data_IF_760272559962
#
_entry.id   IF_760272559962
#
_cell.length_a   1.000
_cell.length_b   1.000
_cell.length_c   1.000
_cell.angle_alpha   90.00
_cell.angle_beta   90.00
_cell.angle_gamma   90.00
#
_symmetry.space_group_name_H-M   'P 1'
#
loop_
_entity.id
_entity.type
_entity.pdbx_description
1 polymer ?
#
# COMPACT_ATOMS: atom_id res chain seq x y z
N UNK A 1 -17.02 6.08 7.28
CA UNK A 1 -16.37 6.26 8.66
C UNK A 1 -16.05 7.32 9.26
N UNK A 2 -16.23 7.24 10.69
CA UNK A 2 -16.18 8.37 11.44
C UNK A 2 -14.58 8.31 11.41
N UNK A 3 -13.93 10.03 11.64
CA UNK A 3 -12.80 10.65 11.11
C UNK A 3 -12.20 10.30 12.28
N UNK A 4 -11.69 8.97 12.54
CA UNK A 4 -11.09 8.60 13.62
C UNK A 4 -9.05 8.99 13.10
N UNK A 5 -9.06 9.80 13.64
CA UNK A 5 -7.19 9.93 13.63
C UNK A 5 -6.36 9.08 13.52
N UNK A 6 -5.82 8.68 12.25
CA UNK A 6 -4.84 7.59 12.57
C UNK A 6 -3.58 7.19 13.78
N UNK A 7 -3.74 6.96 14.83
CA UNK A 7 -2.93 6.98 15.86
C UNK A 7 -2.76 8.02 16.81
N UNK A 8 -4.06 8.35 16.87
CA UNK A 8 -5.03 9.48 17.30
C UNK A 8 -3.63 10.82 17.32
N UNK A 9 -3.36 11.12 15.87
CA UNK A 9 -2.54 12.15 15.37
C UNK A 9 -0.83 12.26 15.75
N UNK A 10 -0.69 11.12 15.97
CA UNK A 10 1.03 10.92 16.40
C UNK A 10 1.66 11.16 15.10
N UNK A 11 2.76 11.08 14.96
CA UNK A 11 3.61 11.75 13.75
C UNK A 11 4.14 9.98 13.69
N UNK A 12 4.63 9.96 12.47
CA UNK A 12 5.05 8.74 11.60
C UNK A 12 5.59 8.82 10.47
N UNK A 13 6.78 8.20 10.08
CA UNK A 13 7.97 8.58 8.93
C UNK A 13 8.31 6.99 8.55
N UNK A 14 7.53 6.88 7.38
CA UNK A 14 7.92 5.46 6.10
C UNK A 14 9.09 5.65 6.25
N UNK A 15 9.80 6.98 5.75
CA UNK A 15 11.32 6.88 5.51
C UNK A 15 12.36 6.25 6.34
N UNK A 16 11.79 5.80 8.31
CA UNK A 16 12.60 5.13 8.94
C UNK A 16 12.60 3.94 8.45
N UNK A 17 11.59 3.15 7.94
CA UNK A 17 11.47 1.88 7.97
C UNK A 17 11.95 1.57 6.28
N UNK A 18 12.15 2.35 5.27
CA UNK A 18 12.36 1.78 4.26
C UNK A 18 13.60 0.77 3.80
N UNK A 19 14.41 0.47 4.57
CA UNK A 19 14.87 -1.12 4.60
C UNK A 19 14.45 -2.27 4.58
N UNK A 20 13.55 -1.86 5.97
CA UNK A 20 12.72 -3.31 6.09
C UNK A 20 11.86 -3.11 4.86
N UNK A 21 11.06 -1.99 4.59
CA UNK A 21 10.20 -2.00 3.55
C UNK A 21 10.46 -2.66 2.32
N UNK A 22 11.76 -2.17 1.69
CA UNK A 22 12.00 -2.78 0.30
C UNK A 22 12.46 -4.62 0.62
N UNK A 23 12.76 -4.98 1.62
CA UNK A 23 12.69 -6.36 1.95
C UNK A 23 11.67 -7.44 1.92
N UNK A 24 10.60 -6.96 2.61
CA UNK A 24 9.98 -7.77 3.58
C UNK A 24 8.36 -6.67 2.72
N UNK A 25 8.29 -6.08 2.21
CA UNK A 25 6.34 -5.75 2.10
C UNK A 25 6.18 -6.08 0.29
N UNK A 26 7.57 -6.14 -0.61
CA UNK A 26 7.26 -7.02 -1.96
C UNK A 26 6.40 -8.15 -2.10
N UNK A 27 5.18 -8.39 -1.34
CA UNK A 27 4.79 -9.49 -0.92
C UNK A 27 3.10 -9.27 -1.53
N UNK A 28 2.77 -8.78 -2.73
CA UNK A 28 1.60 -9.00 -3.48
C UNK A 28 1.80 -9.46 -4.54
N UNK A 29 0.74 -10.76 -4.13
CA UNK A 29 0.76 -12.03 -5.04
C UNK A 29 0.49 -11.59 -6.77
N UNK A 30 1.05 -12.37 -7.85
CA UNK A 30 0.84 -12.68 -9.32
C UNK A 30 -0.81 -12.06 -9.39
N UNK A 31 -2.02 -12.43 -8.63
CA UNK A 31 -3.32 -12.87 -9.10
C UNK A 31 -3.49 -11.18 -8.42
N UNK A 32 -3.44 -10.13 -7.93
CA UNK A 32 -3.15 -8.73 -7.79
C UNK A 32 -3.22 -8.22 -9.17
N UNK A 33 -1.96 -8.19 -9.92
CA UNK A 33 -1.67 -7.84 -10.83
C UNK A 33 -2.10 -8.19 -12.12
N UNK A 34 -2.58 -9.82 -12.32
CA UNK A 34 -3.51 -10.31 -13.28
C UNK A 34 -4.65 -9.36 -13.60
N UNK A 35 -5.03 -9.61 -12.03
CA UNK A 35 -6.62 -8.93 -11.73
C UNK A 35 -6.64 -7.75 -12.08
N UNK A 36 -5.36 -6.61 -11.67
CA UNK A 36 -5.44 -5.04 -12.70
C UNK A 36 -5.63 -5.26 -13.78
N UNK A 37 -4.68 -5.89 -14.44
CA UNK A 37 -4.10 -6.18 -16.37
C UNK A 37 -5.89 -6.35 -16.75
N UNK A 38 -6.59 -7.79 -15.95
CA UNK A 38 -7.97 -8.04 -16.86
C UNK A 38 -9.23 -7.09 -16.45
N UNK A 39 -8.93 -6.07 -15.20
CA UNK A 39 -9.79 -4.64 -15.00
C UNK A 39 -9.04 -3.70 -16.07
N UNK A 40 -8.48 -4.04 -16.97
CA UNK A 40 -8.14 -2.83 -17.81
C UNK A 40 -6.76 -1.96 -17.46
N UNK A 41 -6.19 -2.28 -16.24
CA UNK A 41 -5.05 -1.43 -15.49
C UNK A 41 -3.60 -2.12 -16.08
N UNK A 42 -3.00 -1.37 -16.28
CA UNK A 42 -1.54 -1.46 -16.90
C UNK A 42 -1.43 -2.04 -18.25
N UNK A 43 -2.03 -1.91 -18.85
CA UNK A 43 -2.06 -2.25 -20.45
C UNK A 43 -1.45 -1.29 -21.54
N UNK A 44 -0.35 -1.85 -22.07
CA UNK A 44 -0.12 -0.80 -23.41
C UNK A 44 -0.69 0.57 -23.63
N UNK A 45 0.50 1.37 -23.45
CA UNK A 45 0.28 2.41 -23.96
C UNK A 45 -0.54 3.82 -22.88
N UNK A 46 -1.04 2.87 -21.61
CA UNK A 46 -1.81 3.61 -21.02
C UNK A 46 -0.24 4.10 -19.98
N UNK A 47 -0.65 5.59 -19.46
CA UNK A 47 0.45 6.39 -18.15
C UNK A 47 -0.73 6.39 -16.97
N UNK A 48 0.06 5.41 -16.15
CA UNK A 48 -0.30 5.66 -15.13
C UNK A 48 0.57 6.20 -14.07
N UNK A 49 -0.40 6.58 -12.76
CA UNK A 49 1.08 7.52 -11.58
C UNK A 49 0.51 6.53 -10.42
N UNK A 50 1.35 6.04 -10.15
CA UNK A 50 1.33 5.40 -8.72
C UNK A 50 1.39 6.41 -7.49
N UNK A 51 0.47 6.86 -6.72
CA UNK A 51 0.57 7.91 -5.59
C UNK A 51 0.91 6.87 -4.71
N UNK A 52 1.80 7.69 -3.23
CA UNK A 52 2.39 6.60 -1.95
C UNK A 52 3.22 5.23 -2.52
N UNK A 53 3.88 5.71 -3.69
CA UNK A 53 4.41 4.51 -4.30
C UNK A 53 5.53 3.90 -3.45
N UNK A 54 5.59 4.23 -2.29
CA UNK A 54 7.04 3.66 -2.02
C UNK A 54 7.91 3.55 -2.31
N UNK A 55 8.41 1.85 -2.17
CA UNK A 55 9.20 1.17 -2.81
C UNK A 55 9.71 1.00 -4.75
N UNK A 56 8.15 1.17 -5.40
CA UNK A 56 7.64 1.22 -7.05
C UNK A 56 7.49 -0.25 -7.01
N UNK A 57 6.95 -1.22 -5.93
CA UNK A 57 6.87 -2.11 -6.01
C UNK A 57 5.67 -2.39 -7.30
N UNK A 58 4.18 -1.15 -7.00
CA UNK A 58 3.35 -1.55 -8.42
C UNK A 58 3.76 -0.70 -9.76
N UNK A 59 4.65 -0.20 -10.04
CA UNK A 59 5.36 -0.20 -11.52
C UNK A 59 6.61 -0.98 -11.76
N UNK A 60 6.96 -1.57 -10.94
CA UNK A 60 7.85 -2.20 -11.36
C UNK A 60 7.81 -4.18 -11.67
N UNK A 61 6.50 -4.49 -10.78
CA UNK A 61 5.67 -5.32 -11.12
C UNK A 61 4.69 -5.41 -12.48
N UNK A 62 3.90 -4.78 -12.70
CA UNK A 62 2.86 -4.05 -13.84
C UNK A 62 4.27 -3.60 -15.34
N UNK A 63 5.18 -3.49 -14.80
CA UNK A 63 5.90 -3.30 -16.28
C UNK A 63 6.18 -3.90 -17.05
N UNK A 64 5.69 -5.66 -17.11
CA UNK A 64 5.13 -6.53 -18.23
C UNK A 64 3.80 -6.51 -18.93
N UNK A 65 3.08 -5.91 -18.07
CA UNK A 65 2.14 -5.34 -18.64
C UNK A 65 2.23 -4.37 -19.81
N UNK A 66 3.08 -3.59 -20.07
CA UNK A 66 3.76 -2.33 -21.34
C UNK A 66 2.95 -0.61 -20.77
N UNK A 67 2.47 -0.76 -19.45
CA UNK A 67 2.15 0.59 -19.55
C UNK A 67 3.34 1.55 -18.76
N UNK A 68 3.31 2.53 -19.00
CA UNK A 68 4.14 3.58 -18.43
C UNK A 68 3.99 4.02 -17.09
N UNK A 69 4.59 3.88 -16.38
CA UNK A 69 4.31 4.01 -14.65
C UNK A 69 5.12 5.46 -14.24
N UNK A 70 4.43 6.27 -13.69
CA UNK A 70 5.05 7.33 -12.79
C UNK A 70 4.77 6.95 -11.11
N UNK A 71 5.83 7.42 -10.42
CA UNK A 71 5.72 6.64 -9.12
C UNK A 71 5.56 8.25 -8.17
N UNK A 72 5.01 8.59 -7.62
CA UNK A 72 4.33 9.79 -6.27
C UNK A 72 5.01 9.48 -5.06
N UNK A 73 5.87 9.52 -3.98
CA UNK A 73 5.63 9.14 -2.66
C UNK A 73 6.12 10.80 -2.37
N UNK A 74 5.91 11.22 -0.84
CA UNK A 74 6.20 11.91 -0.15
C UNK A 74 7.81 11.54 0.77
N UNK A 75 8.12 10.46 0.95
CA UNK A 75 9.32 10.34 1.26
C UNK A 75 10.53 9.76 0.53
N UNK A 76 10.97 10.71 0.45
CA UNK A 76 12.97 11.26 -0.24
C UNK A 76 13.40 9.55 -0.18
N UNK A 77 13.29 8.90 0.90
CA UNK A 77 14.35 7.77 1.21
C UNK A 77 13.68 6.59 0.26
N UNK A 78 12.07 6.32 0.22
CA UNK A 78 11.23 5.32 -0.57
C UNK A 78 11.54 5.68 -2.18
N UNK A 79 11.57 7.12 -2.85
CA UNK A 79 11.89 7.65 -3.96
C UNK A 79 13.55 6.88 -4.24
N UNK A 80 14.40 6.69 -3.05
CA UNK A 80 15.63 6.17 -3.68
C UNK A 80 15.62 4.98 -3.69
N UNK A 81 14.83 3.79 -2.99
CA UNK A 81 14.90 2.71 -3.04
C UNK A 81 14.17 2.20 -4.29
N UNK A 82 13.34 2.70 -4.32
CA UNK A 82 12.30 2.25 -5.68
C UNK A 82 13.31 2.48 -7.08
N UNK A 83 13.98 3.56 -7.07
CA UNK A 83 14.98 3.65 -8.21
C UNK A 83 16.00 2.90 -8.33
N UNK A 84 16.55 2.54 -7.18
CA UNK A 84 17.63 1.40 -6.85
C UNK A 84 17.12 0.06 -7.69
N UNK A 85 15.70 -0.13 -6.80
CA UNK A 85 15.37 -1.22 -7.62
C UNK A 85 15.21 -1.85 -8.42
N UNK A 86 14.46 -0.34 -9.28
CA UNK A 86 13.80 -0.76 -10.80
C UNK A 86 14.97 -0.76 -11.84
N UNK A 87 16.24 0.04 -11.54
CA UNK A 87 17.40 -0.48 -12.29
C UNK A 87 18.09 -1.51 -12.09
N UNK A 88 18.30 -2.08 -10.48
CA UNK A 88 18.88 -3.07 -10.20
C UNK A 88 18.26 -4.85 -11.38
N UNK A 89 16.41 -4.20 -11.26
CA UNK A 89 15.78 -5.60 -12.03
C UNK A 89 15.58 -5.12 -13.99
N UNK A 90 16.65 -3.92 -13.86
CA UNK A 90 16.51 -3.58 -15.38
C UNK A 90 15.29 -3.11 -16.57
N UNK A 91 14.71 -2.58 -15.13
CA UNK A 91 13.31 -1.59 -15.74
C UNK A 91 13.23 -0.71 -15.96
N UNK A 92 12.15 0.20 -16.22
CA UNK A 92 12.22 1.67 -16.57
C UNK A 92 10.59 2.31 -15.95
N UNK A 93 10.89 3.03 -15.20
CA UNK A 93 10.16 4.19 -14.67
C UNK A 93 10.19 5.28 -14.02
N UNK A 94 9.36 6.11 -13.88
CA UNK A 94 9.81 7.45 -13.98
C UNK A 94 9.51 7.84 -11.94
N UNK A 95 10.29 8.55 -11.05
CA UNK A 95 9.53 8.56 -9.75
C UNK A 95 9.90 10.12 -9.06
N UNK A 96 9.36 10.60 -8.61
CA UNK A 96 9.17 11.81 -8.12
C UNK A 96 8.31 11.97 -6.39
N UNK A 97 9.29 12.90 -6.02
CA UNK A 97 9.34 12.98 -5.01
C UNK A 97 8.13 14.38 -4.57
N UNK A 98 7.00 14.27 -3.76
CA UNK A 98 6.16 15.20 -4.05
C UNK A 98 4.55 14.64 -3.43
N UNK A 99 3.86 15.58 -2.90
CA UNK A 99 2.15 15.57 -2.13
C UNK A 99 1.51 15.29 -3.11
N UNK A 100 0.70 14.03 -3.05
CA UNK A 100 -0.24 13.85 -3.78
C UNK A 100 -1.53 14.66 -3.87
N UNK A 101 -1.86 15.23 -3.24
CA UNK A 101 -2.76 16.34 -2.72
C UNK A 101 -2.27 17.46 -3.88
N UNK A 102 -1.42 17.80 -4.27
CA UNK A 102 -0.66 18.71 -5.06
C UNK A 102 0.48 18.62 -6.07
N UNK A 103 -0.28 17.26 -6.90
CA UNK A 103 0.66 16.43 -8.00
C UNK A 103 1.20 17.32 -8.99
N UNK A 104 2.65 17.66 -9.05
CA UNK A 104 3.62 18.65 -9.95
C UNK A 104 3.40 17.70 -11.57
N UNK A 105 2.20 17.52 -11.89
CA UNK A 105 1.87 17.22 -13.11
C UNK A 105 0.71 18.32 -13.71
N UNK A 106 1.06 18.37 -15.34
CA UNK A 106 0.01 18.60 -16.34
C UNK A 106 -1.48 17.98 -15.96
N UNK A 107 -2.54 18.95 -16.41
CA UNK A 107 -3.95 18.17 -16.68
C UNK A 107 -4.01 16.82 -17.92
N UNK A 108 -4.78 16.27 -17.78
CA UNK A 108 -4.94 15.15 -18.52
C UNK A 108 -4.04 14.48 -18.82
N UNK A 109 -3.32 14.04 -17.91
CA UNK A 109 -1.69 13.62 -18.18
C UNK A 109 -2.32 11.71 -18.57
N UNK A 110 -2.70 11.74 -17.40
CA UNK A 110 -2.62 10.19 -17.11
C UNK A 110 -4.07 8.96 -17.30
N UNK A 111 -4.12 8.15 -17.53
CA UNK A 111 -5.31 7.15 -17.91
C UNK A 111 -5.73 6.44 -16.71
N UNK A 112 -5.26 6.54 -15.59
CA UNK A 112 -5.88 5.78 -14.49
C UNK A 112 -3.93 6.68 -13.15
N UNK A 113 -4.62 6.51 -11.92
CA UNK A 113 -4.18 6.84 -10.92
C UNK A 113 -4.28 5.15 -9.57
N UNK A 114 -3.42 5.11 -9.49
CA UNK A 114 -3.41 3.57 -8.29
C UNK A 114 -3.14 4.08 -7.28
N UNK A 115 -3.81 3.74 -6.00
CA UNK A 115 -3.63 4.11 -5.24
C UNK A 115 -3.50 3.20 -4.04
N UNK A 116 -2.01 1.92 -4.12
CA UNK A 116 -1.71 0.71 -3.21
C UNK A 116 -1.47 0.78 -1.95
N UNK A 117 -2.56 0.76 -0.95
CA UNK A 117 -2.15 0.49 0.25
C UNK A 117 -1.82 2.35 0.55
N UNK A 118 -2.41 2.97 0.35
CA UNK A 118 -1.99 4.63 0.75
C UNK A 118 -3.57 5.40 1.02
N UNK A 119 -4.56 5.16 0.20
CA UNK A 119 -5.48 5.71 0.18
C UNK A 119 -6.15 6.48 1.37
N UNK A 120 -6.20 5.35 2.53
CA UNK A 120 -6.46 5.50 4.37
C UNK A 120 -5.82 6.85 4.78
N UNK A 121 -4.53 7.18 3.78
CA UNK A 121 -3.76 8.84 4.47
C UNK A 121 -4.06 9.68 3.14
N UNK A 122 -5.38 9.83 2.58
CA UNK A 122 -5.21 11.04 1.76
C UNK A 122 -6.56 11.30 2.09
N UNK A 123 -6.24 13.34 2.46
CA UNK A 123 -7.47 13.70 2.34
C UNK A 123 -8.21 13.72 1.30
N UNK A 124 -9.03 13.38 0.76
CA UNK A 124 -9.83 13.03 -0.29
C UNK A 124 -10.93 14.17 -1.00
N UNK A 125 -10.70 15.33 -0.35
CA UNK A 125 -11.51 16.22 -0.42
C UNK A 125 -10.42 17.58 -1.18
N UNK A 126 -9.05 17.20 -0.83
CA UNK A 126 -8.01 17.61 -1.50
C UNK A 126 -7.54 17.01 -2.84
N UNK A 127 -6.95 15.90 -2.29
CA UNK A 127 -6.62 14.68 -3.47
C UNK A 127 -7.66 14.67 -4.73
N UNK A 128 -9.32 14.67 -4.55
CA UNK A 128 -10.06 14.51 -5.77
C UNK A 128 -10.03 15.67 -6.80
N UNK A 129 -10.27 16.69 -6.45
CA UNK A 129 -10.04 17.53 -7.23
C UNK A 129 -8.60 17.65 -7.99
N UNK A 130 -7.53 17.54 -7.18
CA UNK A 130 -6.24 17.26 -8.21
C UNK A 130 -6.48 16.25 -9.01
N UNK A 131 -6.89 15.08 -8.90
CA UNK A 131 -6.87 13.84 -9.66
C UNK A 131 -7.63 14.15 -10.68
N UNK A 132 -8.73 14.61 -10.35
CA UNK A 132 -9.86 15.19 -11.57
C UNK A 132 -9.11 15.95 -12.49
N UNK A 133 -7.87 17.04 -11.88
CA UNK A 133 -7.03 17.56 -12.90
C UNK A 133 -6.38 16.92 -14.22
N UNK A 134 -5.74 16.51 -13.49
CA UNK A 134 -4.12 15.36 -13.96
C UNK A 134 -4.45 13.81 -14.70
N UNK A 135 -6.19 13.40 -14.76
CA UNK A 135 -6.65 12.05 -15.15
C UNK A 135 -7.35 12.74 -16.15
N UNK A 136 -6.82 11.96 -17.30
CA UNK A 136 -7.66 12.55 -18.96
C UNK A 136 -9.54 11.97 -18.36
N UNK A 137 -9.84 12.98 -19.70
CA UNK A 137 -11.66 12.83 -19.14
C UNK A 137 -11.64 10.64 -19.61
N UNK A 138 -12.92 10.28 -18.24
CA UNK A 138 -13.00 9.10 -18.43
C UNK A 138 -11.56 8.18 -17.81
N UNK A 139 -11.00 8.85 -17.14
CA UNK A 139 -9.99 8.56 -16.63
C UNK A 139 -9.87 7.67 -15.16
N UNK A 140 -9.58 7.00 -14.65
CA UNK A 140 -9.63 6.11 -13.46
C UNK A 140 -8.69 6.05 -12.51
N UNK A 141 -9.14 6.12 -10.99
CA UNK A 141 -8.26 5.88 -9.69
C UNK A 141 -9.15 4.29 -8.96
N UNK A 142 -7.73 3.77 -8.97
CA UNK A 142 -7.60 2.31 -8.88
C UNK A 142 -7.19 2.32 -7.10
N UNK A 143 -8.35 2.04 -6.07
CA UNK A 143 -7.96 1.82 -4.72
C UNK A 143 -7.44 0.51 -4.33
N UNK A 144 -6.36 0.03 -3.95
CA UNK A 144 -6.11 -1.39 -3.87
C UNK A 144 -5.70 -1.58 -2.17
N UNK A 145 -6.62 -2.44 -1.92
CA UNK A 145 -6.02 -2.68 -0.24
C UNK A 145 -5.58 -4.51 0.03
N UNK A 146 -4.55 -4.67 0.38
CA UNK A 146 -4.42 -5.80 0.58
C UNK A 146 -4.36 -5.98 2.50
N UNK A 147 -5.65 -6.72 3.08
CA UNK A 147 -6.04 -6.33 4.49
C UNK A 147 -5.47 -8.22 4.78
N UNK A 148 -4.39 -8.01 6.14
CA UNK A 148 -4.19 -9.47 6.77
C UNK A 148 -5.28 -9.48 7.79
N UNK A 149 -6.05 -10.07 7.98
CA UNK A 149 -7.66 -10.84 8.89
C UNK A 149 -7.13 -11.37 9.87
N UNK A 150 -6.91 -10.84 11.18
CA UNK A 150 -6.55 -10.79 12.29
C UNK A 150 -7.64 -12.16 12.78
N UNK A 151 -9.22 -11.76 12.72
CA UNK A 151 -10.09 -11.96 12.84
C UNK A 151 -10.04 -13.59 12.39
N UNK A 152 -9.50 -14.09 11.60
CA UNK A 152 -9.17 -15.22 10.52
C UNK A 152 -7.86 -15.80 10.99
N UNK A 153 -6.86 -15.44 11.19
CA UNK A 153 -5.30 -15.30 11.50
C UNK A 153 -5.10 -15.44 12.81
N UNK A 154 -4.77 -16.56 13.45
CA UNK A 154 -4.32 -16.29 15.11
C UNK A 154 -2.85 -15.29 15.23
N UNK A 155 -2.15 -16.01 14.34
CA UNK A 155 -0.54 -15.19 14.32
C UNK A 155 -0.88 -13.87 13.85
N UNK A 156 -1.66 -13.02 13.34
CA UNK A 156 -2.16 -11.95 13.10
C UNK A 156 -2.14 -11.43 14.09
N UNK A 157 -3.17 -12.18 14.71
CA UNK A 157 -3.79 -11.50 16.27
C UNK A 157 -2.97 -11.04 17.71
N UNK A 158 -1.77 -12.20 17.71
CA UNK A 158 -0.45 -12.57 18.26
C UNK A 158 0.23 -11.05 18.22
N UNK A 159 0.11 -10.87 16.62
CA UNK A 159 1.51 -10.14 16.09
C UNK A 159 0.96 -8.74 16.53
N UNK A 160 0.04 -8.25 16.05
CA UNK A 160 -0.88 -7.17 16.70
C UNK A 160 -1.29 -6.64 17.93
N UNK A 161 -0.93 -7.62 19.55
CA UNK A 161 -0.95 -7.54 20.11
C UNK A 161 0.03 -7.19 20.48
N UNK A 162 1.42 -8.07 20.12
CA UNK A 162 2.56 -7.44 20.33
C UNK A 162 3.04 -6.32 20.20
N UNK A 163 2.62 -5.90 18.83
CA UNK A 163 2.48 -4.39 18.85
C UNK A 163 2.25 -3.53 19.62
N UNK A 164 1.18 -3.67 20.02
CA UNK A 164 -0.11 -2.72 20.95
C UNK A 164 0.86 -2.43 22.64
N UNK A 165 1.79 -3.92 22.61
CA UNK A 165 2.98 -4.03 24.21
C UNK A 165 3.72 -2.50 23.84
N UNK A 166 4.54 -2.26 22.74
CA UNK A 166 5.36 -1.19 22.33
C UNK A 166 4.71 0.38 21.75
N UNK A 167 3.56 0.32 21.62
CA UNK A 167 2.91 1.13 20.66
C UNK A 167 1.44 1.21 20.78
N UNK A 168 0.74 1.85 22.65
CA UNK A 168 -0.40 1.11 22.77
C UNK A 168 -1.64 2.30 21.69
N UNK A 169 -1.29 3.37 21.02
CA UNK A 169 -1.88 4.11 20.90
C UNK A 169 -1.97 3.62 19.19
N UNK A 170 -1.32 2.83 18.42
CA UNK A 170 -1.77 2.12 17.40
C UNK A 170 -2.91 1.49 17.31
N UNK A 171 -3.86 2.21 16.29
CA UNK A 171 -4.74 1.82 15.42
C UNK A 171 -5.22 1.19 14.43
N UNK A 172 -3.65 0.37 13.85
CA UNK A 172 -4.09 -0.60 12.71
C UNK A 172 -4.66 -2.11 13.16
N UNK A 173 -5.69 -1.93 12.72
CA UNK A 173 -6.58 -2.98 12.22
C UNK A 173 -7.24 -3.12 10.78
N UNK A 174 -6.75 -4.46 9.90
CA UNK A 174 -7.25 -4.61 8.57
C UNK A 174 -8.41 -5.71 9.07
N UNK A 175 -9.41 -5.69 8.20
CA UNK A 175 -10.68 -7.00 8.15
C UNK A 175 -11.04 -6.55 6.81
N UNK A 176 -12.08 -7.39 6.32
CA UNK A 176 -12.50 -7.44 4.98
C UNK A 176 -13.61 -6.32 4.45
N UNK A 177 -13.53 -5.97 3.62
CA UNK A 177 -13.74 -4.81 2.85
C UNK A 177 -15.33 -4.37 2.90
N UNK A 178 -15.54 -3.50 3.66
CA UNK A 178 -17.09 -3.65 3.31
C UNK A 178 -17.13 -2.23 2.69
N UNK A 179 -17.73 -2.47 1.52
CA UNK A 179 -18.01 -0.77 0.44
C UNK A 179 -19.17 -0.17 0.85
N UNK A 180 -18.86 0.89 1.09
CA UNK A 180 -19.92 1.99 1.34
C UNK A 180 -19.50 3.31 0.21
N UNK A 181 -20.25 3.43 -0.32
CA UNK A 181 -19.99 4.82 -1.65
C UNK A 181 -19.88 5.62 -1.13
N UNK A 182 -18.13 6.23 -1.35
CA UNK A 182 -17.66 7.48 -0.19
C UNK A 182 -18.34 8.61 -0.54
N UNK A 183 -18.25 9.76 0.04
CA UNK A 183 -19.19 11.12 -0.18
C UNK A 183 -18.62 11.84 -1.33
N UNK A 184 -16.97 11.51 -1.67
CA UNK A 184 -16.73 12.42 -2.81
C UNK A 184 -17.18 11.24 -4.10
N UNK A 185 -17.64 10.40 -3.99
CA UNK A 185 -18.47 10.12 -5.02
C UNK A 185 -19.16 11.17 -5.79
N UNK A 186 -19.11 12.23 -6.57
CA UNK A 186 -19.81 12.65 -7.14
C UNK A 186 -19.39 13.81 -8.35
N UNK A 187 -20.22 14.49 -8.92
CA UNK A 187 -20.49 14.93 -10.24
C UNK A 187 -19.72 14.10 -11.32
N UNK A 188 -20.19 12.78 -10.96
CA UNK A 188 -20.01 11.68 -12.67
C UNK A 188 -19.28 10.84 -11.75
N UNK A 189 -18.33 11.00 -10.75
CA UNK A 189 -17.33 10.11 -10.34
C UNK A 189 -18.08 8.93 -9.37
N UNK A 190 -17.47 7.96 -10.18
CA UNK A 190 -18.72 6.41 -10.03
C UNK A 190 -17.64 5.81 -9.86
N UNK A 191 -17.73 4.36 -8.69
CA UNK A 191 -17.37 2.44 -8.86
C UNK A 191 -17.81 2.25 -9.76
N UNK A 192 -16.72 2.41 -11.04
CA UNK A 192 -17.36 1.14 -12.46
C UNK A 192 -16.80 0.07 -12.10
N UNK A 193 -15.93 -0.71 -11.29
CA UNK A 193 -15.51 -2.18 -10.68
C UNK A 193 -15.20 -2.25 -9.73
N UNK A 194 -15.84 -3.17 -8.55
CA UNK A 194 -15.05 -3.96 -7.49
C UNK A 194 -14.89 -5.18 -7.45
N UNK A 195 -13.47 -5.76 -7.11
CA UNK A 195 -13.01 -6.97 -6.95
C UNK A 195 -12.18 -7.10 -5.60
N UNK A 196 -12.83 -8.25 -5.06
CA UNK A 196 -12.39 -9.05 -3.91
C UNK A 196 -12.24 -10.36 -4.17
N UNK A 197 -11.03 -10.87 -3.38
CA UNK A 197 -10.07 -11.90 -3.59
C UNK A 197 -9.15 -12.51 -1.91
N UNK A 198 -9.35 -13.58 -2.12
CA UNK A 198 -8.19 -14.21 -0.95
C UNK A 198 -7.39 -14.69 -1.58
N UNK A 199 -6.00 -14.48 -0.94
CA UNK A 199 -5.16 -14.62 -0.96
C UNK A 199 -4.09 -15.33 -0.01
N UNK A 200 -3.64 -16.78 -0.16
CA UNK A 200 -2.76 -17.02 0.85
C UNK A 200 -1.01 -16.99 0.94
N UNK A 201 -0.50 -16.01 1.60
CA UNK A 201 0.97 -15.39 1.37
C UNK A 201 1.45 -16.24 1.97
N UNK A 202 2.60 -16.80 1.77
CA UNK A 202 3.86 -17.35 2.36
C UNK A 202 4.83 -16.45 3.06
N UNK A 203 5.14 -17.00 4.05
CA UNK A 203 6.03 -16.14 5.10
C UNK A 203 6.68 -17.77 5.51
N UNK A 204 8.23 -16.60 6.24
CA UNK A 204 9.35 -17.63 7.12
C UNK A 204 8.69 -16.72 9.05
N UNK A 205 9.28 -17.48 9.62
CA UNK A 205 9.61 -16.69 10.85
C UNK A 205 10.08 -15.42 10.63
N UNK A 206 11.29 -15.47 10.15
CA UNK A 206 12.01 -14.30 9.86
C UNK A 206 11.14 -13.63 9.04
N UNK A 207 10.77 -13.36 7.81
CA UNK A 207 10.13 -12.54 6.82
C UNK A 207 8.68 -12.10 7.29
N UNK A 208 7.83 -13.02 8.29
CA UNK A 208 6.66 -12.24 8.92
C UNK A 208 7.22 -11.00 9.78
N UNK A 209 8.24 -11.61 11.27
CA UNK A 209 8.59 -10.63 11.82
C UNK A 209 9.14 -9.09 10.80
N UNK A 210 10.37 -9.44 10.03
CA UNK A 210 10.30 -8.70 9.47
C UNK A 210 9.52 -7.57 8.34
N UNK A 211 7.87 -8.04 8.10
CA UNK A 211 7.02 -7.77 7.62
C UNK A 211 6.26 -6.73 8.89
N UNK A 212 6.30 -7.11 10.06
CA UNK A 212 6.03 -6.38 10.97
C UNK A 212 6.66 -4.90 11.83
N UNK A 213 8.36 -5.41 11.34
CA UNK A 213 8.82 -4.27 11.18
C UNK A 213 8.50 -3.57 10.88
N UNK A 214 8.60 -3.38 9.46
CA UNK A 214 8.10 -2.53 8.18
C UNK A 214 6.91 -1.76 8.79
N UNK A 215 5.76 -2.39 9.23
CA UNK A 215 4.55 -1.50 9.52
C UNK A 215 4.43 -0.08 10.55
N UNK A 216 3.49 0.23 9.96
CA UNK A 216 3.11 2.19 10.89
C UNK A 216 3.43 2.19 12.00
N UNK A 217 3.18 0.89 12.94
CA UNK A 217 3.23 0.90 14.19
C UNK A 217 4.23 0.61 15.18
N UNK A 218 5.45 -0.03 14.02
CA UNK A 218 6.71 -0.24 14.11
C UNK A 218 8.22 0.84 13.89
N UNK A 219 8.27 0.29 12.93
CA UNK A 219 8.89 0.81 12.36
C UNK A 219 8.99 2.04 11.94
N UNK A 220 7.81 2.71 11.42
CA UNK A 220 8.00 4.06 11.29
C UNK A 220 7.58 5.12 12.25
N UNK A 221 7.41 4.27 13.48
CA UNK A 221 7.09 4.98 14.96
C UNK A 221 7.56 4.91 15.50
N UNK A 222 7.97 3.82 15.84
CA UNK A 222 9.19 3.70 17.22
C UNK A 222 10.48 3.81 17.22
N UNK A 223 11.45 4.67 18.12
CA UNK A 223 12.82 4.58 18.34
C UNK A 223 13.18 3.28 18.14
N UNK A 224 14.54 3.42 17.71
CA UNK A 224 15.63 2.45 16.99
C UNK A 224 15.38 0.85 18.49
N UNK A 225 15.79 1.69 19.12
CA UNK A 225 16.02 0.75 20.42
C UNK A 225 14.80 -0.73 21.02
N UNK A 226 13.27 0.52 20.61
CA UNK A 226 12.29 0.01 20.66
C UNK A 226 12.06 -1.18 19.59
N UNK A 227 12.23 -0.53 18.79
CA UNK A 227 11.87 -1.39 17.44
C UNK A 227 12.74 -3.05 17.23
N UNK A 228 13.96 -3.01 18.02
CA UNK A 228 14.56 -4.02 18.38
C UNK A 228 14.40 -4.82 19.22
N UNK A 229 14.11 -4.30 20.65
CA UNK A 229 13.20 -4.92 21.50
C UNK A 229 11.80 -5.42 21.01
N UNK A 230 11.03 -5.16 19.79
CA UNK A 230 9.79 -5.20 19.61
C UNK A 230 10.22 -6.50 18.66
N UNK A 231 11.46 -6.19 17.35
CA UNK A 231 11.61 -7.39 16.74
C UNK A 231 12.01 -8.84 17.52
N UNK A 232 12.96 -8.66 18.84
CA UNK A 232 13.18 -10.29 19.38
C UNK A 232 12.04 -10.20 20.36
N UNK A 233 10.97 -9.67 20.63
CA UNK A 233 9.74 -10.30 21.55
C UNK A 233 8.68 -11.35 20.17
N UNK A 234 8.78 -10.58 19.24
CA UNK A 234 7.99 -10.68 18.30
C UNK A 234 8.56 -12.62 17.89
N UNK A 235 10.13 -12.72 17.48
CA UNK A 235 10.75 -13.36 16.82
C UNK A 235 10.37 -14.53 18.07
N UNK A 236 10.35 -14.09 18.83
CA UNK A 236 10.19 -15.16 20.41
C UNK A 236 8.70 -16.11 20.28
N UNK A 237 7.82 -14.80 20.36
CA UNK A 237 6.57 -15.50 19.75
C UNK A 237 5.92 -16.31 18.95
N UNK A 238 6.90 -15.91 17.44
CA UNK A 238 6.95 -16.89 16.40
C UNK A 238 7.06 -18.49 16.84
N UNK A 239 8.61 -18.41 16.89
CA UNK A 239 8.99 -19.66 17.66
C UNK A 239 8.38 -20.87 18.22
N UNK A 240 7.60 -19.82 19.01
CA UNK A 240 6.80 -20.37 20.40
C UNK A 240 5.40 -20.76 19.65
N UNK A 241 4.89 -20.34 18.91
CA UNK A 241 3.57 -20.75 18.17
C UNK A 241 3.50 -21.06 16.58
N UNK A 242 4.65 -20.97 15.66
CA UNK A 242 4.01 -21.03 14.40
C UNK A 242 5.40 -22.15 13.75
N UNK A 243 5.27 -23.04 13.26
CA UNK A 243 6.55 -24.21 12.15
C UNK A 243 7.12 -22.48 11.45
N UNK A 244 8.39 -23.19 10.88
CA UNK A 244 9.28 -22.38 10.34
C UNK A 244 8.66 -21.75 8.87
N UNK A 245 7.88 -21.93 8.16
CA UNK A 245 7.00 -21.88 7.24
C UNK A 245 5.58 -21.65 7.33
N UNK A 246 4.80 -20.33 7.16
CA UNK A 246 3.49 -20.67 7.41
C UNK A 246 2.70 -19.86 6.02
N UNK A 247 1.26 -19.68 6.06
CA UNK A 247 0.93 -18.97 5.20
C UNK A 247 -0.32 -17.76 6.14
N UNK A 248 -0.57 -16.98 5.53
CA UNK A 248 -1.22 -15.83 5.89
C UNK A 248 -2.14 -15.42 5.27
N UNK A 249 -3.50 -15.59 5.67
CA UNK A 249 -4.96 -15.43 4.55
C UNK A 249 -4.99 -13.65 4.78
N UNK A 250 -4.83 -13.00 3.01
CA UNK A 250 -4.97 -11.82 2.94
C UNK A 250 -6.43 -11.35 1.71
N UNK A 251 -7.14 -10.26 2.28
CA UNK A 251 -7.93 -10.01 1.52
C UNK A 251 -7.50 -8.80 0.27
N UNK A 252 -7.28 -9.39 -0.68
CA UNK A 252 -7.26 -7.96 -2.02
C UNK A 252 -8.16 -7.66 -2.23
N UNK A 253 -8.49 -6.55 -2.51
CA UNK A 253 -9.68 -5.24 -2.47
C UNK A 253 -8.96 -4.71 -3.79
N UNK A 254 -9.75 -4.48 -4.54
CA UNK A 254 -9.61 -3.50 -5.81
C UNK A 254 -10.81 -2.91 -6.35
N UNK A 255 -10.73 -1.29 -5.75
CA UNK A 255 -11.94 -0.17 -6.38
C UNK A 255 -11.84 0.40 -7.16
N UNK A 256 -12.01 0.19 -8.24
CA UNK A 256 -11.87 1.19 -9.67
C UNK A 256 -12.86 2.24 -9.72
N UNK A 257 -13.11 3.54 -9.69
CA UNK A 257 -13.58 4.40 -9.54
C UNK A 257 -12.91 5.30 -11.27
N UNK A 258 -14.30 5.71 -11.74
CA UNK A 258 -14.00 6.13 -12.76
C UNK A 258 -14.34 7.80 -12.87
N UNK A 259 -13.63 8.66 -13.83
CA UNK A 259 -13.68 10.25 -13.47
C UNK A 259 -14.53 10.20 -15.03
N UNK A 260 -15.47 11.81 -14.55
CA UNK A 260 -15.89 12.16 -16.13
C UNK A 260 -15.34 12.35 -17.04
#
# INVERSE_FOLDING_TARGET
>A
MQDQKIDDGKPFDWGLTSADYAKYRDIYPDVLYQTLYEMGIGGPRQRILDIGTGTGVLPRRMARYGACFTGLDLSKKQILQARALTEAEGLSADYFVGDAHEPPFEGNMFDCITAAQCWQYMDSERAIPAFHRILKPGGHLAVIYMAWLPDENPVVQRSIETVRQFNPDWNGYDRRLRYFTPGWCKGGIHLAALKTLDAEIPFTRETWNGRMRACRGVGASLPPEQVESFSKRHRKMLEDTMPEKFFILHEISILNFQFP
#
